data_IF_334107259608
#
_entry.id   IF_334107259608
#
_cell.length_a   1.000
_cell.length_b   1.000
_cell.length_c   1.000
_cell.angle_alpha   90.00
_cell.angle_beta   90.00
_cell.angle_gamma   90.00
#
_symmetry.space_group_name_H-M   'P 1'
#
loop_
_entity.id
_entity.type
_entity.pdbx_description
1 polymer ?
#
# COMPACT_ATOMS: atom_id res chain seq x y z
N UNK A 1 -0.33 -50.92 -63.86
CA UNK A 1 -0.86 -49.54 -63.08
C UNK A 1 -0.37 -49.85 -61.91
N UNK A 2 1.15 -48.72 -61.13
CA UNK A 2 1.72 -48.59 -60.30
C UNK A 2 1.52 -47.08 -59.65
N UNK A 3 0.48 -48.28 -58.52
CA UNK A 3 0.36 -47.30 -57.08
C UNK A 3 1.52 -46.43 -56.42
N UNK A 4 1.71 -45.16 -56.31
CA UNK A 4 2.63 -44.53 -56.01
C UNK A 4 2.00 -43.99 -54.46
N UNK A 5 2.55 -44.55 -53.19
CA UNK A 5 2.33 -43.73 -51.58
C UNK A 5 2.98 -42.74 -51.60
N UNK A 6 2.41 -42.07 -51.33
CA UNK A 6 3.16 -40.81 -50.92
C UNK A 6 3.11 -40.71 -49.24
N UNK A 7 4.64 -40.74 -48.42
CA UNK A 7 4.35 -40.66 -46.78
C UNK A 7 4.53 -38.97 -46.64
N UNK A 8 3.87 -38.57 -46.03
CA UNK A 8 3.75 -37.12 -45.36
C UNK A 8 4.49 -37.48 -44.24
N UNK A 9 5.63 -37.21 -43.64
CA UNK A 9 6.53 -37.01 -42.77
C UNK A 9 5.80 -35.51 -42.48
N UNK A 10 5.25 -35.79 -41.19
CA UNK A 10 4.81 -35.02 -39.74
C UNK A 10 6.26 -34.24 -39.08
N UNK A 11 6.84 -33.62 -39.60
CA UNK A 11 7.72 -32.62 -38.66
C UNK A 11 7.09 -32.11 -36.78
N UNK A 12 7.07 -32.96 -36.09
CA UNK A 12 6.73 -32.20 -34.25
C UNK A 12 7.91 -31.30 -34.36
N UNK A 13 7.56 -30.28 -34.32
CA UNK A 13 9.00 -28.94 -33.56
C UNK A 13 8.52 -29.04 -31.76
N UNK A 14 9.54 -29.93 -31.09
CA UNK A 14 9.41 -29.21 -30.00
C UNK A 14 10.03 -28.21 -29.98
N UNK A 15 8.83 -27.12 -28.95
CA UNK A 15 9.03 -25.67 -28.43
C UNK A 15 9.67 -26.09 -27.51
N UNK A 16 11.54 -25.60 -27.47
CA UNK A 16 12.08 -25.57 -26.17
C UNK A 16 11.41 -23.95 -25.67
N UNK A 17 10.75 -24.13 -24.75
CA UNK A 17 10.60 -23.09 -23.51
C UNK A 17 11.60 -22.82 -22.68
N UNK A 18 12.59 -21.88 -23.37
CA UNK A 18 13.55 -21.10 -21.94
C UNK A 18 12.93 -20.68 -21.19
N UNK A 19 12.73 -21.48 -19.78
CA UNK A 19 12.80 -20.74 -19.08
C UNK A 19 13.87 -19.65 -18.80
N UNK A 20 13.65 -18.36 -18.35
CA UNK A 20 14.27 -17.59 -18.27
C UNK A 20 14.85 -17.79 -16.54
N UNK A 21 16.01 -18.10 -16.91
CA UNK A 21 17.09 -18.29 -15.12
C UNK A 21 16.38 -17.36 -14.50
N UNK A 22 15.41 -17.19 -13.52
CA UNK A 22 15.47 -16.13 -12.27
C UNK A 22 16.66 -15.88 -12.17
N UNK A 23 16.58 -14.42 -11.47
CA UNK A 23 18.24 -14.19 -10.39
C UNK A 23 18.14 -14.64 -9.57
N UNK A 24 19.27 -14.41 -8.93
CA UNK A 24 19.24 -14.70 -7.21
C UNK A 24 17.83 -14.06 -6.52
N UNK A 25 17.31 -14.39 -5.31
CA UNK A 25 16.36 -14.19 -4.84
C UNK A 25 16.71 -13.02 -3.97
N UNK A 26 15.78 -12.05 -4.12
CA UNK A 26 16.43 -11.49 -2.77
C UNK A 26 16.33 -11.34 -1.12
N UNK A 27 17.61 -10.53 -1.59
CA UNK A 27 17.90 -10.29 0.24
C UNK A 27 18.01 -9.22 0.86
N UNK A 28 17.78 -9.54 2.09
CA UNK A 28 17.43 -7.86 2.53
C UNK A 28 18.94 -7.75 3.18
N UNK A 29 19.51 -6.26 2.83
CA UNK A 29 20.75 -5.79 3.47
C UNK A 29 21.10 -6.40 4.96
N UNK A 30 22.72 -5.95 4.97
CA UNK A 30 22.61 -6.50 6.38
C UNK A 30 22.50 -4.91 7.02
N UNK A 31 22.55 -5.24 8.65
CA UNK A 31 22.33 -4.06 9.61
C UNK A 31 22.93 -2.67 9.07
N UNK A 32 24.43 -2.64 9.23
CA UNK A 32 25.52 -1.12 9.38
C UNK A 32 24.98 -1.25 7.79
N UNK A 33 24.13 -1.80 7.13
CA UNK A 33 23.81 -0.97 5.58
C UNK A 33 22.29 0.08 5.44
N UNK A 34 21.50 -0.80 6.43
CA UNK A 34 20.55 0.20 6.90
C UNK A 34 19.98 1.09 8.03
N UNK A 35 20.98 0.58 8.69
CA UNK A 35 21.05 1.26 10.24
C UNK A 35 22.06 1.93 10.56
N UNK A 36 22.58 3.28 11.38
CA UNK A 36 20.85 4.03 11.36
C UNK A 36 20.47 4.62 10.10
N UNK A 37 19.05 4.74 10.41
CA UNK A 37 18.62 5.46 9.79
C UNK A 37 19.36 6.83 9.01
N UNK A 38 18.61 7.53 8.01
CA UNK A 38 19.03 8.61 7.49
C UNK A 38 18.69 9.83 8.31
N UNK A 39 17.75 9.83 9.29
CA UNK A 39 17.13 10.44 9.95
C UNK A 39 17.47 10.48 11.20
N UNK A 40 18.82 9.55 11.35
CA UNK A 40 18.83 9.98 12.84
C UNK A 40 19.07 8.37 13.48
N UNK A 41 19.87 7.78 14.53
CA UNK A 41 19.32 6.61 15.18
C UNK A 41 18.47 6.86 16.33
N UNK A 42 17.68 7.63 16.63
CA UNK A 42 16.31 7.55 17.50
C UNK A 42 15.47 8.24 16.91
N UNK A 43 15.31 7.88 15.23
CA UNK A 43 14.27 8.49 14.66
C UNK A 43 12.95 7.66 14.37
N UNK A 44 12.36 7.41 14.52
CA UNK A 44 10.72 6.57 15.08
C UNK A 44 10.00 6.68 13.60
N UNK A 45 10.13 7.84 12.56
CA UNK A 45 9.36 8.89 11.98
C UNK A 45 9.38 8.32 10.14
N UNK A 46 10.82 7.89 9.84
CA UNK A 46 11.11 7.38 8.46
C UNK A 46 10.97 8.80 7.68
N UNK A 47 10.38 7.99 6.69
CA UNK A 47 9.64 8.97 5.69
C UNK A 47 8.91 10.25 5.78
N UNK A 48 8.08 10.25 6.76
CA UNK A 48 7.18 10.86 7.93
C UNK A 48 8.20 12.72 7.95
N UNK A 49 9.17 12.64 8.07
CA UNK A 49 9.69 13.61 7.94
C UNK A 49 10.12 14.21 7.00
N UNK A 50 9.91 14.13 5.71
CA UNK A 50 9.42 14.95 4.92
C UNK A 50 8.93 16.12 4.72
N UNK A 51 7.69 15.76 5.93
CA UNK A 51 6.74 16.67 6.36
C UNK A 51 7.23 17.95 6.74
N UNK A 52 7.45 19.15 6.24
CA UNK A 52 8.06 20.43 6.54
C UNK A 52 6.50 21.34 6.62
N UNK A 53 6.90 22.54 6.69
CA UNK A 53 6.07 23.79 6.26
C UNK A 53 5.94 24.05 5.20
N UNK A 54 6.99 23.75 4.18
CA UNK A 54 7.44 24.33 2.83
C UNK A 54 6.14 23.33 1.83
N UNK A 55 6.75 21.82 1.76
CA UNK A 55 5.85 20.76 1.47
C UNK A 55 4.68 20.87 1.64
N UNK A 56 3.71 21.27 3.20
CA UNK A 56 2.66 21.70 2.99
C UNK A 56 2.29 22.74 2.22
N UNK A 57 2.62 23.65 2.36
CA UNK A 57 2.66 24.73 1.55
C UNK A 57 2.76 24.92 0.11
N UNK A 58 3.61 23.69 -0.47
CA UNK A 58 3.63 22.99 -2.04
C UNK A 58 2.25 22.75 -2.27
N UNK A 59 1.87 21.36 -1.47
CA UNK A 59 0.67 20.85 -1.50
C UNK A 59 -0.46 21.58 -1.94
N UNK A 60 -0.77 22.59 -0.83
CA UNK A 60 -2.26 23.19 -0.67
C UNK A 60 -2.49 24.20 -1.68
N UNK A 61 -0.96 24.77 -2.62
CA UNK A 61 -1.05 25.34 -3.85
C UNK A 61 -1.42 24.56 -5.04
N UNK A 62 -1.52 22.76 -5.04
CA UNK A 62 -2.14 22.25 -6.19
C UNK A 62 -3.61 22.28 -6.00
N UNK A 63 -3.84 23.07 -4.84
CA UNK A 63 -5.72 22.83 -4.73
C UNK A 63 -6.08 24.04 -6.08
N UNK A 64 -6.90 23.91 -6.84
CA UNK A 64 -7.49 24.77 -8.02
C UNK A 64 -9.10 24.95 -7.68
N UNK A 65 -9.65 24.15 -7.49
CA UNK A 65 -11.45 23.89 -7.47
C UNK A 65 -11.81 23.63 -6.70
N UNK A 66 -10.59 23.07 -5.47
CA UNK A 66 -11.36 23.15 -4.29
C UNK A 66 -12.49 21.59 -4.15
N UNK A 67 -12.10 20.71 -4.84
CA UNK A 67 -12.60 19.52 -5.15
C UNK A 67 -11.60 18.22 -4.05
N UNK A 68 -12.54 17.90 -3.43
CA UNK A 68 -12.33 17.07 -2.62
C UNK A 68 -12.96 15.42 -2.70
N UNK A 69 -11.30 14.56 -3.08
CA UNK A 69 -12.07 13.25 -3.58
C UNK A 69 -11.33 12.16 -2.37
N UNK A 70 -12.27 11.34 -1.91
CA UNK A 70 -12.27 10.74 -0.73
C UNK A 70 -11.40 8.84 -1.38
N UNK A 71 -10.15 8.95 -0.59
CA UNK A 71 -9.39 7.92 -0.89
C UNK A 71 -9.81 6.18 -0.65
N UNK A 72 -10.24 6.86 0.77
CA UNK A 72 -10.98 5.08 1.92
C UNK A 72 -12.16 4.76 1.18
N UNK A 73 -12.19 3.47 1.66
CA UNK A 73 -13.60 2.46 1.46
C UNK A 73 -14.08 2.55 2.98
N UNK A 74 -15.28 2.80 2.90
CA UNK A 74 -16.48 2.50 3.54
C UNK A 74 -15.79 0.94 4.64
N UNK A 75 -15.65 0.89 5.61
CA UNK A 75 -15.56 -0.08 6.59
C UNK A 75 -16.84 -0.87 7.58
N UNK A 76 -16.89 -1.95 7.23
CA UNK A 76 -18.25 -3.01 7.40
C UNK A 76 -17.65 -4.29 7.85
N UNK A 77 -18.42 -5.25 8.19
CA UNK A 77 -18.20 -6.91 8.54
C UNK A 77 -18.23 -7.36 7.16
N UNK A 78 -18.92 -6.80 6.00
CA UNK A 78 -18.71 -7.27 4.60
C UNK A 78 -17.38 -6.72 3.86
N UNK A 79 -16.95 -6.21 4.28
CA UNK A 79 -15.65 -5.38 3.39
C UNK A 79 -14.55 -7.03 3.09
N UNK A 80 -13.43 -6.97 2.19
CA UNK A 80 -12.81 -7.78 2.01
C UNK A 80 -11.78 -8.19 2.70
N UNK A 81 -11.74 -8.80 3.69
CA UNK A 81 -10.46 -9.21 5.06
C UNK A 81 -9.89 -10.30 4.58
N UNK A 82 -8.31 -10.42 5.69
CA UNK A 82 -7.93 -11.83 5.38
C UNK A 82 -8.51 -12.54 6.90
N UNK A 83 -9.06 -13.94 6.50
CA UNK A 83 -9.16 -14.59 7.50
C UNK A 83 -8.84 -15.04 8.72
N UNK A 84 -7.26 -14.01 9.17
CA UNK A 84 -7.25 -14.22 10.52
C UNK A 84 -7.84 -12.45 11.49
N UNK A 85 -8.22 -12.01 10.66
CA UNK A 85 -8.16 -10.70 11.50
C UNK A 85 -9.91 -10.82 11.39
N UNK A 86 -10.67 -9.80 12.34
CA UNK A 86 -11.95 -9.66 12.62
C UNK A 86 -12.43 -7.88 12.67
N UNK A 87 -13.52 -7.55 11.88
CA UNK A 87 -14.03 -6.53 11.87
C UNK A 87 -15.89 -7.02 12.81
N UNK A 88 -15.88 -6.45 13.88
CA UNK A 88 -17.45 -7.01 14.38
C UNK A 88 -17.50 -5.44 14.96
N UNK A 89 -19.12 -5.24 14.99
CA UNK A 89 -19.79 -3.56 15.50
C UNK A 89 -20.75 -4.31 15.82
N UNK A 90 -20.66 -3.88 17.49
CA UNK A 90 -22.02 -4.19 18.12
C UNK A 90 -22.34 -2.72 19.39
N UNK A 91 -24.07 -2.05 18.51
CA UNK A 91 -24.24 -1.53 18.86
C UNK A 91 -25.28 -1.67 20.39
N UNK A 92 -24.79 -0.48 21.10
CA UNK A 92 -24.86 -0.20 22.26
C UNK A 92 -25.75 0.96 22.75
N UNK A 93 -27.52 0.63 23.34
CA UNK A 93 -27.68 1.66 23.68
C UNK A 93 -27.85 2.35 25.67
N UNK A 94 -26.83 3.25 25.56
CA UNK A 94 -26.52 3.70 26.74
C UNK A 94 -27.91 4.20 27.49
N UNK A 95 -28.35 3.37 28.72
CA UNK A 95 -29.36 4.36 29.42
C UNK A 95 -28.96 5.02 29.77
N UNK A 96 -30.42 5.91 30.00
CA UNK A 96 -30.14 7.56 29.84
C UNK A 96 -30.97 7.72 31.09
N UNK A 97 -30.61 8.60 32.31
CA UNK A 97 -31.01 9.74 33.08
C UNK A 97 -32.23 10.06 32.71
N UNK A 98 -33.50 10.50 33.20
CA UNK A 98 -35.01 10.60 32.64
C UNK A 98 -35.15 12.02 33.04
N UNK A 99 -34.21 13.07 32.84
CA UNK A 99 -34.54 14.73 33.47
C UNK A 99 -35.50 15.01 32.19
N UNK A 100 -35.97 16.05 32.36
CA UNK A 100 -36.89 16.78 31.30
C UNK A 100 -36.83 16.89 29.92
N UNK A 101 -35.61 16.65 29.41
CA UNK A 101 -35.41 16.42 28.01
C UNK A 101 -35.55 15.06 27.35
N UNK A 102 -35.59 14.00 28.47
CA UNK A 102 -35.77 12.49 28.15
C UNK A 102 -34.79 12.64 26.86
N UNK A 103 -33.44 12.87 27.24
CA UNK A 103 -32.17 12.66 26.54
C UNK A 103 -32.06 10.70 26.08
N UNK A 104 -31.75 10.28 25.30
CA UNK A 104 -30.64 9.24 24.74
C UNK A 104 -29.51 9.04 24.03
N UNK A 105 -28.82 8.42 24.34
CA UNK A 105 -27.48 7.89 23.16
C UNK A 105 -27.28 6.39 23.24
N UNK A 106 -26.72 6.49 21.34
CA UNK A 106 -26.15 5.21 21.03
C UNK A 106 -24.67 5.47 21.07
N UNK A 107 -23.91 4.13 21.39
CA UNK A 107 -22.45 3.67 21.55
C UNK A 107 -22.47 2.52 21.02
N UNK A 108 -21.50 2.59 20.04
CA UNK A 108 -20.90 0.86 19.36
C UNK A 108 -19.53 0.23 20.05
N UNK A 109 -19.22 -0.63 19.91
CA UNK A 109 -18.16 -1.41 20.09
C UNK A 109 -17.71 -2.17 19.10
N UNK A 110 -16.50 -1.79 18.56
CA UNK A 110 -15.57 -2.08 17.59
C UNK A 110 -14.57 -2.90 18.30
N UNK A 111 -14.73 -4.57 17.57
CA UNK A 111 -13.76 -5.39 17.90
C UNK A 111 -12.96 -5.83 16.74
N UNK A 112 -11.53 -5.26 16.70
CA UNK A 112 -10.64 -5.61 15.41
C UNK A 112 -9.35 -5.34 15.71
N UNK A 113 -8.82 -6.00 14.50
CA UNK A 113 -7.24 -5.69 14.47
C UNK A 113 -7.27 -3.85 13.51
N UNK A 114 -7.28 -3.42 14.00
CA UNK A 114 -7.98 -1.60 13.32
C UNK A 114 -6.85 -1.23 12.74
N UNK A 115 -5.46 -1.28 12.76
CA UNK A 115 -4.54 -1.22 12.41
C UNK A 115 -4.42 -1.97 11.11
N UNK A 116 -5.07 -2.95 10.41
CA UNK A 116 -4.86 -3.86 9.54
C UNK A 116 -5.97 -4.24 8.72
N UNK A 117 -6.79 -3.46 8.60
CA UNK A 117 -8.32 -3.98 8.16
C UNK A 117 -8.29 -2.51 6.64
N UNK A 118 -9.23 -2.78 6.18
CA UNK A 118 -9.69 -1.63 5.35
C UNK A 118 -8.46 -0.59 5.00
N UNK A 119 -9.12 0.60 4.36
CA UNK A 119 -7.86 1.52 3.73
C UNK A 119 -6.86 2.01 5.19
N UNK A 120 -5.51 1.51 4.94
CA UNK A 120 -4.84 1.49 6.15
C UNK A 120 -3.63 1.75 5.55
N UNK A 121 -3.16 2.35 6.69
CA UNK A 121 -1.51 2.65 6.64
C UNK A 121 -0.70 1.72 7.64
N UNK A 122 0.53 1.01 6.64
CA UNK A 122 1.53 0.42 7.77
C UNK A 122 2.28 1.27 8.44
N UNK A 123 3.01 1.13 9.64
CA UNK A 123 3.55 1.53 10.44
C UNK A 123 4.74 0.76 10.80
N UNK A 124 5.98 1.08 10.96
CA UNK A 124 7.21 -0.07 11.33
C UNK A 124 7.25 -0.45 12.30
N UNK A 125 6.31 -0.61 13.35
CA UNK A 125 6.47 -1.89 13.65
C UNK A 125 5.70 -3.06 13.61
N UNK A 126 5.15 -2.96 11.99
CA UNK A 126 4.59 -3.71 11.13
C UNK A 126 5.10 -5.02 10.69
N UNK A 127 6.18 -4.93 10.12
CA UNK A 127 6.92 -5.78 9.79
C UNK A 127 8.41 -5.85 9.90
N UNK A 128 9.38 -6.85 9.66
CA UNK A 128 10.35 -7.14 10.36
C UNK A 128 11.38 -7.61 9.55
N UNK A 129 12.71 -7.72 9.55
CA UNK A 129 13.83 -8.71 9.04
C UNK A 129 14.62 -8.83 10.27
N UNK A 130 14.70 -10.37 10.05
CA UNK A 130 14.75 -10.82 11.43
C UNK A 130 13.85 -10.54 12.90
N UNK A 131 14.24 -10.16 13.69
CA UNK A 131 14.14 -9.66 14.93
C UNK A 131 13.94 -8.32 15.45
N UNK A 132 14.42 -7.31 14.11
CA UNK A 132 14.79 -5.75 13.86
C UNK A 132 12.98 -5.65 13.09
N UNK A 133 12.72 -3.85 13.94
CA UNK A 133 12.09 -3.33 12.82
C UNK A 133 12.74 -2.43 12.06
N UNK A 134 11.98 -1.34 11.31
CA UNK A 134 12.71 -0.13 11.39
C UNK A 134 13.96 0.60 12.02
N UNK A 135 15.13 0.81 11.44
CA UNK A 135 15.97 1.63 12.12
C UNK A 135 17.11 0.78 13.19
N UNK A 136 16.65 -0.58 12.97
CA UNK A 136 17.17 -1.73 13.68
C UNK A 136 16.79 -1.73 15.45
N UNK A 137 15.71 -1.45 15.57
CA UNK A 137 14.76 -1.37 16.73
C UNK A 137 14.87 -2.59 17.09
N UNK A 138 14.93 -3.80 18.23
CA UNK A 138 15.04 -5.13 18.30
C UNK A 138 13.27 -5.18 19.03
N UNK A 139 12.99 -6.65 18.52
CA UNK A 139 11.51 -6.31 19.11
C UNK A 139 11.94 -6.51 20.53
N UNK A 140 12.73 -7.71 21.04
CA UNK A 140 12.20 -7.92 22.33
C UNK A 140 12.66 -6.82 22.95
N UNK A 141 13.50 -5.34 22.90
CA UNK A 141 13.34 -4.15 23.43
C UNK A 141 12.71 -3.32 23.43
N UNK A 142 11.40 -3.12 22.53
CA UNK A 142 10.43 -2.60 21.98
C UNK A 142 9.00 -3.03 22.27
N UNK A 143 8.72 -4.55 22.23
CA UNK A 143 7.64 -4.96 22.36
C UNK A 143 6.85 -5.26 24.07
N UNK A 144 5.82 -5.05 23.79
CA UNK A 144 5.44 -4.84 25.25
C UNK A 144 4.39 -5.70 25.39
N UNK A 145 3.20 -6.14 26.47
CA UNK A 145 2.00 -6.38 26.35
C UNK A 145 0.54 -6.09 25.89
N UNK A 146 1.01 -4.22 25.87
CA UNK A 146 0.07 -3.13 25.72
C UNK A 146 0.07 -2.25 24.06
N UNK A 147 1.74 -3.22 23.09
CA UNK A 147 1.71 -2.36 22.22
C UNK A 147 3.27 -2.39 21.93
N UNK A 148 4.29 -1.28 21.30
CA UNK A 148 5.13 -1.11 20.77
C UNK A 148 5.67 0.01 21.51
N UNK A 149 6.57 0.30 22.09
CA UNK A 149 7.16 1.73 23.08
C UNK A 149 7.80 2.13 21.69
N UNK A 150 8.31 1.88 20.68
CA UNK A 150 9.00 2.50 19.41
C UNK A 150 8.09 1.99 18.36
N UNK A 151 8.58 3.13 17.66
CA UNK A 151 7.93 2.71 15.83
C UNK A 151 6.52 3.03 15.98
N UNK A 152 5.63 3.14 16.62
CA UNK A 152 4.11 3.29 17.09
C UNK A 152 3.43 4.09 15.82
N UNK A 153 2.35 3.59 15.79
CA UNK A 153 1.72 4.44 14.50
C UNK A 153 1.45 5.88 15.10
N UNK A 154 1.54 6.39 16.06
CA UNK A 154 1.46 7.49 16.55
C UNK A 154 2.27 8.56 16.30
N UNK A 155 3.39 8.01 16.38
CA UNK A 155 4.80 8.53 15.68
C UNK A 155 4.62 9.21 14.54
N UNK A 156 4.16 8.61 13.69
CA UNK A 156 3.86 9.49 11.81
C UNK A 156 2.97 10.55 11.98
N UNK A 157 2.01 11.01 12.92
CA UNK A 157 1.51 12.54 12.71
C UNK A 157 0.79 12.25 11.41
N UNK A 158 0.14 13.83 11.09
CA UNK A 158 -0.37 14.06 10.23
C UNK A 158 0.58 14.12 8.75
N UNK A 159 0.00 13.63 7.83
CA UNK A 159 0.80 13.95 6.26
C UNK A 159 -0.14 14.51 5.18
N UNK A 160 0.73 15.43 4.87
CA UNK A 160 0.03 16.22 4.16
C UNK A 160 1.13 17.08 3.42
N UNK A 161 1.20 16.40 1.69
CA UNK A 161 2.43 16.49 0.84
C UNK A 161 1.50 16.54 -0.76
N UNK A 162 1.78 16.48 -1.92
CA UNK A 162 1.83 16.25 -3.14
C UNK A 162 1.60 14.90 -3.11
N UNK A 163 0.60 14.47 -3.76
CA UNK A 163 0.22 13.12 -4.40
C UNK A 163 0.42 12.86 -5.92
N UNK A 164 0.87 12.05 -6.42
CA UNK A 164 1.10 11.57 -7.37
C UNK A 164 0.65 10.18 -8.19
N UNK A 165 -0.93 10.32 -8.85
CA UNK A 165 -1.52 9.23 -9.14
C UNK A 165 -0.67 8.74 -10.11
N UNK A 166 0.05 7.09 -10.18
CA UNK A 166 0.76 6.11 -11.25
C UNK A 166 -0.65 5.17 -12.20
N UNK A 167 -1.00 5.47 -13.13
CA UNK A 167 -2.30 4.90 -13.54
C UNK A 167 -1.86 4.16 -14.34
N UNK A 168 -1.65 2.81 -13.78
CA UNK A 168 -0.64 1.68 -14.45
C UNK A 168 -1.83 0.74 -15.55
N UNK A 169 -3.02 1.18 -15.23
CA UNK A 169 -4.10 0.22 -16.01
C UNK A 169 -4.50 1.36 -16.88
N UNK A 170 -4.73 2.13 -16.58
CA UNK A 170 -5.13 3.55 -18.17
C UNK A 170 -3.85 3.28 -19.18
N UNK A 171 -2.51 3.08 -18.99
CA UNK A 171 -0.99 3.01 -19.37
C UNK A 171 -1.47 1.77 -20.27
N UNK A 172 -1.63 0.43 -19.66
CA UNK A 172 -2.02 -0.81 -20.37
C UNK A 172 -3.39 -1.05 -21.31
N UNK A 173 -4.19 -0.32 -21.04
CA UNK A 173 -5.55 0.08 -21.95
C UNK A 173 -6.57 -0.20 -21.48
N UNK A 174 -6.48 -1.19 -20.35
CA UNK A 174 -7.20 -2.02 -19.49
C UNK A 174 -7.81 -1.42 -18.35
N UNK A 175 -9.46 -1.86 -17.75
CA UNK A 175 -10.01 -1.11 -16.70
C UNK A 175 -9.58 -1.86 -15.34
N UNK A 176 -8.55 -3.26 -15.51
CA UNK A 176 -8.17 -3.71 -14.21
C UNK A 176 -7.08 -4.22 -14.79
N UNK A 177 -5.53 -4.39 -13.99
CA UNK A 177 -4.59 -5.21 -14.27
C UNK A 177 -4.80 -6.68 -14.00
N UNK A 178 -4.36 -7.49 -14.65
CA UNK A 178 -4.72 -8.72 -14.66
C UNK A 178 -4.27 -9.08 -13.21
N UNK A 179 -4.65 -10.90 -12.67
CA UNK A 179 -4.66 -11.38 -11.45
C UNK A 179 -2.97 -11.46 -11.62
N UNK A 180 -2.05 -11.27 -10.43
CA UNK A 180 -0.87 -11.39 -9.88
C UNK A 180 0.45 -10.52 -11.09
N UNK A 181 -0.44 -9.73 -11.98
CA UNK A 181 0.44 -8.73 -12.66
C UNK A 181 1.59 -8.16 -11.79
N UNK A 182 2.72 -8.43 -12.52
CA UNK A 182 4.02 -7.66 -11.32
C UNK A 182 4.51 -6.14 -12.04
N UNK A 183 3.48 -5.16 -11.58
CA UNK A 183 4.55 -3.99 -12.13
C UNK A 183 5.54 -3.67 -12.04
N UNK A 184 6.52 -3.20 -12.68
CA UNK A 184 7.75 -3.07 -13.08
C UNK A 184 8.18 -2.02 -13.14
N UNK A 185 9.26 -1.68 -12.74
CA UNK A 185 10.07 -0.44 -13.25
C UNK A 185 9.63 0.06 -14.63
N UNK A 186 9.72 -0.29 -15.77
CA UNK A 186 9.32 0.48 -16.90
C UNK A 186 7.60 0.83 -16.99
N UNK A 187 6.88 0.01 -16.72
CA UNK A 187 5.55 0.33 -16.02
C UNK A 187 5.58 1.88 -15.59
N UNK A 188 5.87 1.66 -14.55
CA UNK A 188 5.89 2.86 -13.36
C UNK A 188 6.61 4.13 -14.41
N UNK A 189 8.06 4.37 -14.82
CA UNK A 189 8.23 5.11 -15.98
C UNK A 189 7.45 5.67 -17.27
N UNK A 190 7.01 4.59 -17.93
CA UNK A 190 6.05 4.84 -19.11
C UNK A 190 4.94 5.83 -18.63
N UNK A 191 4.23 5.14 -17.54
CA UNK A 191 2.83 5.69 -16.84
C UNK A 191 3.22 7.02 -16.42
N UNK A 192 4.37 7.41 -15.24
CA UNK A 192 4.66 9.05 -15.45
C UNK A 192 4.62 9.77 -16.25
N UNK A 193 5.73 8.76 -17.82
CA UNK A 193 6.21 9.71 -18.81
C UNK A 193 5.01 10.27 -19.45
N UNK A 194 3.92 9.25 -19.47
CA UNK A 194 2.60 9.60 -20.30
C UNK A 194 1.62 10.61 -19.74
N UNK A 195 1.76 10.63 -18.78
CA UNK A 195 0.91 11.52 -17.57
C UNK A 195 1.97 13.02 -17.26
N UNK A 196 2.76 13.02 -17.72
CA UNK A 196 3.49 14.42 -17.67
C UNK A 196 4.64 14.55 -16.42
N UNK A 197 4.53 13.75 -15.80
CA UNK A 197 4.83 13.74 -14.19
C UNK A 197 6.22 12.77 -13.63
N UNK A 198 6.76 13.89 -13.04
CA UNK A 198 7.77 13.60 -12.15
C UNK A 198 7.70 13.54 -10.77
N UNK A 199 8.59 11.87 -10.30
CA UNK A 199 8.47 12.28 -8.69
C UNK A 199 9.67 12.92 -8.02
N UNK A 200 9.30 13.33 -6.99
CA UNK A 200 10.10 14.21 -5.76
C UNK A 200 10.11 13.49 -4.62
N UNK A 201 11.48 13.54 -3.92
CA UNK A 201 11.04 13.84 -2.71
C UNK A 201 10.11 13.88 -1.26
N UNK A 202 9.40 13.55 -0.41
CA UNK A 202 8.23 13.22 0.33
C UNK A 202 7.30 13.59 -0.58
N UNK A 203 6.79 13.08 -1.96
CA UNK A 203 5.79 13.00 -2.29
C UNK A 203 5.41 11.47 -1.99
N UNK A 204 3.45 11.58 -1.98
CA UNK A 204 3.00 10.16 -2.02
C UNK A 204 2.36 9.79 -3.09
N UNK A 205 3.12 8.57 -3.53
CA UNK A 205 3.27 8.00 -5.03
C UNK A 205 1.66 6.72 -4.56
N UNK A 206 0.72 7.04 -5.62
CA UNK A 206 -0.29 6.36 -5.03
C UNK A 206 -0.62 5.61 -6.75
N UNK A 207 -0.23 4.23 -6.84
CA UNK A 207 -0.25 3.58 -7.60
C UNK A 207 -1.86 2.70 -8.28
N UNK A 208 -2.26 3.07 -9.17
CA UNK A 208 -3.83 2.37 -9.48
C UNK A 208 -3.74 1.17 -10.48
N UNK A 209 -4.19 -0.02 -9.85
CA UNK A 209 -4.13 -1.30 -10.81
C UNK A 209 -5.67 -1.19 -11.21
N UNK A 210 -6.61 -0.50 -10.60
CA UNK A 210 -8.18 -1.11 -11.23
C UNK A 210 -8.62 -2.12 -10.12
N UNK A 211 -7.62 -2.94 -9.12
CA UNK A 211 -8.39 -3.71 -8.37
C UNK A 211 -9.15 -3.58 -7.68
N UNK A 212 -8.91 -2.34 -7.19
CA UNK A 212 -10.54 -1.53 -6.06
C UNK A 212 -11.55 -2.29 -6.65
N UNK A 213 -11.69 -2.06 -7.79
CA UNK A 213 -13.26 -2.24 -8.58
C UNK A 213 -13.76 -3.44 -7.53
N UNK A 214 -13.09 -4.31 -7.24
CA UNK A 214 -13.68 -5.66 -6.66
C UNK A 214 -13.70 -6.01 -5.56
N UNK A 215 -13.26 -4.55 -4.59
CA UNK A 215 -14.07 -4.45 -3.28
C UNK A 215 -15.53 -4.34 -3.18
N UNK A 216 -16.00 -4.69 -2.02
CA UNK A 216 -17.75 -5.22 -1.64
C UNK A 216 -18.02 -6.09 -2.67
N UNK A 217 -17.70 -6.20 -3.86
CA UNK A 217 -17.98 -6.70 -5.34
C UNK A 217 -17.88 -8.35 -5.09
N UNK A 218 -16.41 -8.77 -5.10
CA UNK A 218 -15.98 -10.01 -5.03
C UNK A 218 -14.56 -9.91 -4.17
N UNK A 219 -15.01 -10.38 -3.44
CA UNK A 219 -14.45 -10.26 -2.00
C UNK A 219 -13.07 -11.62 -2.21
N UNK A 220 -13.69 -12.60 -2.57
CA UNK A 220 -13.09 -13.72 -2.50
C UNK A 220 -11.94 -13.80 -3.55
N UNK A 221 -11.98 -12.88 -5.31
CA UNK A 221 -10.80 -12.95 -5.77
C UNK A 221 -9.96 -11.77 -5.16
N UNK A 222 -10.64 -10.81 -4.80
CA UNK A 222 -9.74 -9.46 -4.46
C UNK A 222 -8.73 -9.96 -3.45
N UNK A 223 -9.01 -11.05 -2.35
CA UNK A 223 -7.97 -11.65 -1.16
C UNK A 223 -7.04 -13.05 -1.80
N UNK A 224 -8.02 -13.72 -3.03
CA UNK A 224 -6.82 -14.81 -3.62
C UNK A 224 -5.57 -14.19 -4.02
N UNK A 225 -5.51 -12.64 -4.78
CA UNK A 225 -3.85 -12.66 -5.29
C UNK A 225 -4.22 -11.02 -5.71
N UNK A 226 -3.53 -10.61 -5.96
CA UNK A 226 -3.38 -9.24 -7.02
C UNK A 226 -2.36 -9.03 -7.69
N UNK A 227 -2.42 -7.72 -8.65
CA UNK A 227 -1.48 -6.92 -9.01
C UNK A 227 -0.69 -6.20 -8.14
N UNK A 228 0.53 -5.69 -8.30
CA UNK A 228 1.42 -4.59 -7.59
C UNK A 228 2.83 -4.65 -8.14
N UNK A 229 3.71 -3.90 -7.53
CA UNK A 229 4.95 -3.81 -8.25
C UNK A 229 5.50 -4.68 -6.96
N UNK A 230 6.70 -5.29 -7.77
CA UNK A 230 7.68 -6.22 -7.31
C UNK A 230 9.04 -5.49 -6.89
N UNK A 231 10.00 -6.59 -6.84
CA UNK A 231 11.14 -5.72 -5.99
C UNK A 231 11.75 -4.52 -6.72
N UNK A 232 12.24 -4.98 -7.75
CA UNK A 232 12.97 -3.93 -8.99
C UNK A 232 12.13 -2.49 -8.97
N UNK A 233 10.75 -2.74 -8.49
CA UNK A 233 9.94 -0.81 -8.91
C UNK A 233 10.01 -0.87 -7.52
N UNK A 234 10.03 -1.54 -6.24
CA UNK A 234 10.26 -0.91 -4.92
C UNK A 234 11.78 -0.11 -4.41
N UNK A 235 12.05 -1.02 -4.74
CA UNK A 235 14.08 -0.42 -5.02
C UNK A 235 14.13 0.66 -5.54
N UNK A 236 13.63 0.75 -6.87
CA UNK A 236 13.66 1.66 -7.79
C UNK A 236 12.61 3.18 -6.82
N UNK A 237 11.35 3.09 -6.78
CA UNK A 237 10.38 3.92 -5.59
C UNK A 237 11.19 4.67 -4.64
N UNK A 238 12.33 3.44 -3.68
CA UNK A 238 12.86 3.88 -2.55
C UNK A 238 14.14 4.96 -3.29
N UNK A 239 14.50 4.87 -4.21
CA UNK A 239 15.46 5.68 -4.41
C UNK A 239 14.54 7.14 -4.95
N UNK A 240 13.74 7.33 -5.35
CA UNK A 240 13.14 8.45 -5.32
C UNK A 240 12.63 9.20 -4.04
N UNK A 241 12.76 8.46 -3.03
CA UNK A 241 12.45 8.73 -1.70
C UNK A 241 11.26 9.73 -1.61
N UNK A 242 10.47 8.66 -1.70
CA UNK A 242 9.28 9.38 -1.46
C UNK A 242 8.49 9.35 0.38
N UNK A 243 7.20 9.98 0.26
CA UNK A 243 6.77 9.83 2.17
C UNK A 243 6.05 8.76 2.45
N UNK A 244 5.17 8.02 0.92
CA UNK A 244 4.90 6.69 1.40
C UNK A 244 4.43 6.69 -0.04
N UNK A 245 3.98 5.29 -0.30
CA UNK A 245 3.72 4.50 -1.57
C UNK A 245 2.42 4.04 -1.15
N UNK A 246 1.48 4.03 -2.00
CA UNK A 246 0.33 3.14 -2.10
C UNK A 246 -0.67 2.95 -2.92
N UNK A 247 -1.75 1.69 -2.80
CA UNK A 247 -2.27 0.86 -4.11
C UNK A 247 -3.95 0.89 -3.65
N UNK A 248 -4.31 0.70 -5.04
CA UNK A 248 -5.93 -0.15 -4.73
C UNK A 248 -5.96 -1.32 -3.85
N UNK A 249 -4.81 -2.17 -3.80
CA UNK A 249 -4.65 -3.73 -3.50
C UNK A 249 -4.64 -3.78 -2.25
N UNK A 250 -4.74 -5.27 -1.55
CA UNK A 250 -4.42 -5.23 -0.11
C UNK A 250 -3.36 -5.42 0.35
N UNK A 251 -1.96 -5.76 -0.75
CA UNK A 251 -0.91 -5.43 -0.26
C UNK A 251 -0.58 -4.47 -1.42
N UNK A 252 0.52 -3.79 -1.47
CA UNK A 252 0.89 -2.72 -2.62
C UNK A 252 1.32 -3.72 -3.40
N UNK A 253 2.14 -4.50 -3.40
CA UNK A 253 2.90 -5.48 -3.75
C UNK A 253 2.33 -6.39 -4.55
N UNK A 254 2.48 -6.88 -5.40
CA UNK A 254 2.21 -8.13 -6.22
C UNK A 254 2.11 -9.41 -5.74
N UNK A 255 0.85 -10.05 -5.27
CA UNK A 255 0.73 -11.11 -4.54
C UNK A 255 0.06 -12.19 -5.03
N UNK A 256 0.77 -13.44 -5.50
CA UNK A 256 1.61 -14.24 -4.53
C UNK A 256 2.68 -13.07 -5.00
N UNK A 257 4.08 -13.36 -4.19
CA UNK A 257 5.24 -13.41 -4.85
C UNK A 257 5.83 -14.12 -6.43
N UNK A 258 6.33 -13.27 -7.23
CA UNK A 258 6.68 -14.39 -8.63
C UNK A 258 7.75 -15.35 -8.20
N UNK A 259 8.44 -14.92 -7.27
CA UNK A 259 9.66 -15.88 -6.47
C UNK A 259 9.08 -16.59 -5.23
N UNK A 260 8.76 -18.11 -5.19
CA UNK A 260 8.26 -18.81 -4.00
C UNK A 260 8.78 -18.60 -2.79
N UNK A 261 10.42 -18.39 -2.69
CA UNK A 261 11.17 -18.45 -1.75
C UNK A 261 11.45 -17.05 -1.09
N UNK A 262 10.31 -16.09 -1.18
CA UNK A 262 10.38 -15.06 -0.44
C UNK A 262 8.51 -14.16 -0.45
N UNK A 263 8.20 -13.92 0.88
CA UNK A 263 6.90 -13.39 1.11
C UNK A 263 7.18 -11.80 1.86
N UNK A 264 5.93 -11.35 0.90
CA UNK A 264 5.68 -9.51 0.99
C UNK A 264 7.38 -8.94 1.31
N UNK A 265 8.48 -9.07 0.16
CA UNK A 265 9.73 -8.66 -0.04
C UNK A 265 9.33 -7.36 -0.08
N UNK A 266 8.34 -6.31 -0.59
CA UNK A 266 8.56 -4.66 -0.56
C UNK A 266 7.78 -4.06 0.43
N UNK A 267 7.28 -5.09 1.46
CA UNK A 267 7.30 -4.53 3.18
C UNK A 267 8.30 -3.91 3.54
N UNK A 268 9.32 -5.01 3.28
CA UNK A 268 10.73 -5.39 3.93
C UNK A 268 11.35 -3.59 3.36
N UNK A 269 11.47 -4.09 1.91
CA UNK A 269 11.78 -2.85 1.15
C UNK A 269 11.66 -1.73 1.98
N UNK A 270 10.32 -1.29 1.84
CA UNK A 270 9.50 -0.07 2.42
C UNK A 270 9.85 0.34 3.75
N UNK A 271 8.98 -0.45 4.75
CA UNK A 271 8.89 -0.35 6.06
C UNK A 271 10.03 -0.47 6.85
N UNK A 272 10.81 -1.70 6.62
CA UNK A 272 12.21 -1.56 7.67
C UNK A 272 13.47 -1.14 6.86
N UNK A 273 13.47 -1.20 5.54
CA UNK A 273 15.17 -1.06 4.75
C UNK A 273 14.92 0.47 4.92
N UNK A 274 14.13 1.25 4.36
CA UNK A 274 13.65 2.51 3.69
C UNK A 274 13.18 3.24 4.67
N UNK A 275 12.59 3.00 5.97
CA UNK A 275 11.63 3.89 6.43
C UNK A 275 10.37 4.02 5.62
N UNK A 276 9.83 3.57 4.78
CA UNK A 276 8.58 4.18 3.67
C UNK A 276 7.44 3.77 4.38
N UNK A 277 6.32 4.62 4.44
CA UNK A 277 5.04 3.80 4.60
C UNK A 277 4.45 3.29 3.60
N UNK A 278 3.88 2.11 3.92
CA UNK A 278 2.84 1.70 2.99
C UNK A 278 1.57 1.89 2.89
N UNK A 279 0.73 2.33 1.87
CA UNK A 279 -0.94 2.67 2.26
C UNK A 279 -1.67 1.82 1.05
N UNK A 280 -2.51 0.71 1.94
CA UNK A 280 -3.08 -0.41 1.23
C UNK A 280 -4.63 -0.05 1.09
N UNK A 281 -5.42 -0.84 0.06
CA UNK A 281 -6.86 -0.65 -0.24
C UNK A 281 -7.54 0.39 -0.54
N UNK A 282 -6.97 1.20 -1.52
CA UNK A 282 -7.13 2.88 -1.85
C UNK A 282 -8.60 2.62 -2.83
N UNK A 283 -9.06 3.75 -2.45
CA UNK A 283 -10.45 3.85 -3.42
C UNK A 283 -10.03 4.93 -4.67
N UNK A 284 -9.64 4.47 -5.96
CA UNK A 284 -9.14 5.03 -6.92
C UNK A 284 -9.94 5.40 -7.73
N UNK A 285 -11.01 4.56 -8.31
CA UNK A 285 -11.83 4.66 -9.16
C UNK A 285 -11.84 6.31 -9.39
N UNK A 286 -12.15 7.04 -8.53
CA UNK A 286 -12.81 8.83 -9.06
C UNK A 286 -11.60 9.25 -9.40
N UNK A 287 -10.51 9.45 -8.73
CA UNK A 287 -9.15 9.93 -9.26
C UNK A 287 -8.67 9.57 -10.63
N UNK A 288 -9.05 8.19 -11.05
CA UNK A 288 -8.79 7.44 -12.45
C UNK A 288 -9.66 8.07 -13.29
N UNK A 289 -10.77 8.13 -13.10
CA UNK A 289 -11.62 8.56 -14.07
C UNK A 289 -11.98 9.69 -14.22
N UNK A 290 -11.17 10.48 -13.52
CA UNK A 290 -10.97 12.03 -14.02
C UNK A 290 -10.17 12.46 -14.01
N UNK A 291 -8.94 11.57 -14.59
CA UNK A 291 -7.03 11.33 -14.60
C UNK A 291 -6.69 12.99 -13.76
N UNK A 292 -6.96 12.72 -12.63
CA UNK A 292 -5.96 13.31 -11.58
C UNK A 292 -5.25 13.04 -11.28
N UNK A 293 -4.13 13.39 -12.03
CA UNK A 293 -2.41 12.86 -11.52
C UNK A 293 -1.88 13.48 -10.55
N UNK A 294 -2.03 14.84 -10.22
CA UNK A 294 -1.73 15.63 -9.53
C UNK A 294 -2.43 16.38 -8.45
N UNK A 295 -2.28 16.09 -7.40
CA UNK A 295 -3.54 16.37 -5.83
C UNK A 295 -2.50 16.22 -4.71
N UNK A 296 -3.22 17.90 -4.33
CA UNK A 296 -3.13 17.78 -2.60
C UNK A 296 -3.45 17.18 -1.94
N UNK A 297 -2.65 15.78 -1.06
CA UNK A 297 -2.81 14.51 -0.15
C UNK A 297 -2.59 14.89 1.25
N UNK A 298 -3.33 14.62 2.06
CA UNK A 298 -4.03 14.50 3.01
C UNK A 298 -4.18 13.36 4.04
N UNK A 299 -3.79 13.03 5.07
CA UNK A 299 -4.15 12.03 5.75
C UNK A 299 -3.45 12.22 7.07
N UNK A 300 -4.64 11.83 7.99
CA UNK A 300 -3.57 11.59 9.91
C UNK A 300 -4.15 9.86 9.98
N UNK A 301 -3.46 9.05 10.71
CA UNK A 301 -3.23 7.90 11.05
C UNK A 301 -4.46 8.29 12.30
N UNK A 302 -5.12 7.16 12.86
CA UNK A 302 -5.67 7.72 14.53
C UNK A 302 -4.05 7.15 15.27
N UNK A 303 -4.38 8.13 16.51
CA UNK A 303 -3.46 8.24 17.19
C UNK A 303 -3.22 6.93 18.66
N UNK A 304 -3.27 5.79 18.18
CA UNK A 304 -3.14 4.88 18.55
C UNK A 304 -1.74 4.42 18.75
N UNK A 305 -1.58 4.60 20.40
CA UNK A 305 0.09 4.20 20.79
C UNK A 305 0.15 2.94 21.04
N UNK A 306 1.40 2.62 20.53
CA UNK A 306 2.02 1.55 19.90
C UNK A 306 1.51 0.28 18.69
N UNK A 307 0.68 0.95 18.35
CA UNK A 307 0.34 0.52 16.97
C UNK A 307 1.07 -0.10 15.50
N UNK A 308 0.99 -1.14 15.20
CA UNK A 308 1.44 -1.43 13.76
C UNK A 308 1.39 -1.13 12.63
N UNK A 309 -0.04 -0.31 12.93
CA UNK A 309 -1.00 0.68 11.87
C UNK A 309 -2.12 1.14 11.81
N UNK A 310 -2.28 1.73 11.31
CA UNK A 310 -4.06 2.43 11.28
C UNK A 310 -5.06 2.07 10.17
N UNK A 311 -5.97 1.76 10.43
CA UNK A 311 -6.48 2.47 9.07
C UNK A 311 -7.30 3.85 9.62
N UNK A 312 -7.40 4.31 8.02
CA UNK A 312 -7.36 6.07 7.84
C UNK A 312 -8.23 6.15 6.93
N UNK A 313 -8.54 7.90 6.42
CA UNK A 313 -9.59 7.90 5.77
C UNK A 313 -8.97 9.21 4.95
N UNK A 314 -8.05 9.23 3.69
CA UNK A 314 -7.44 10.12 3.40
C UNK A 314 -7.47 10.29 2.01
N UNK A 315 -7.33 11.70 1.71
CA UNK A 315 -8.54 12.47 0.75
C UNK A 315 -7.28 13.19 -0.13
N UNK A 316 -7.81 13.42 -1.37
CA UNK A 316 -7.17 13.79 -2.63
C UNK A 316 -8.19 15.59 -2.71
N UNK A 317 -7.68 16.50 -2.28
CA UNK A 317 -7.57 18.22 -3.08
C UNK A 317 -7.15 18.61 -3.97
N UNK A 318 -8.19 18.93 -5.16
CA UNK A 318 -7.62 19.31 -6.13
C UNK A 318 -7.97 20.83 -7.21
#
# INVERSE_FOLDING_TARGET
MRNIVIGAAVIVALGLSTAAAQGPSWRPPADGQRCPSKWGATDERGSGNHMKPESVLKAVRLVRAGEVIELGHVLNSAMPISSTRRFDVHTKRTFMNQPSNRRGSNEEVLLSEIGQVGTQLDGFAHQTIEDKVYNCYKLDDIATRTGFNKVGIEKVGTLITRGVLIDVAALKGVDMLPDTYEITVADLEQALQRQNQKLQPGDAVIIHSGWGKLWAKDNARYMKGNPGIGVQAAEWLAKQDPMLVGADTPPVEVSPNPDPQISLPVHQIMLVVNGIHLLENLKLDVLAAKRVHEFAFMMQPLKLQGFTGSSVAPIAVR
#
